data_IF_499451018866
#
_entry.id   IF_499451018866
#
_cell.length_a   1.000
_cell.length_b   1.000
_cell.length_c   1.000
_cell.angle_alpha   90.00
_cell.angle_beta   90.00
_cell.angle_gamma   90.00
#
_symmetry.space_group_name_H-M   'P 1'
#
loop_
_entity.id
_entity.type
_entity.pdbx_description
1 polymer ?
#
# COMPACT_ATOMS: atom_id res chain seq x y z
N UNK A 1 -22.00 11.44 -3.81
CA UNK A 1 -21.41 10.27 -3.58
C UNK A 1 -20.45 10.48 -2.35
N UNK A 2 -20.76 9.43 -1.50
CA UNK A 2 -19.23 8.99 -0.86
C UNK A 2 -18.54 7.67 -1.09
N UNK A 3 -17.29 8.31 -1.69
CA UNK A 3 -16.20 6.60 -1.80
C UNK A 3 -15.17 6.68 -0.48
N UNK A 4 -14.51 6.01 -0.89
CA UNK A 4 -14.10 5.75 0.40
C UNK A 4 -12.50 4.48 -0.55
N UNK A 5 -11.32 4.66 0.16
CA UNK A 5 -10.05 3.90 -0.35
C UNK A 5 -9.29 3.76 1.29
N UNK A 6 -8.45 1.98 0.93
CA UNK A 6 -7.58 1.96 1.85
C UNK A 6 -6.41 1.58 1.82
N UNK A 7 -5.61 1.63 2.62
CA UNK A 7 -4.43 1.68 2.09
C UNK A 7 -3.56 0.61 3.34
N UNK A 8 -2.84 -0.47 3.38
CA UNK A 8 -2.05 -1.01 4.36
C UNK A 8 -0.17 0.02 4.68
N UNK A 9 0.33 -1.49 5.21
CA UNK A 9 2.13 -0.56 5.45
C UNK A 9 2.17 -0.03 6.59
N UNK A 10 3.57 0.92 6.44
CA UNK A 10 3.58 1.60 7.94
C UNK A 10 3.26 3.05 7.91
N UNK A 11 2.80 3.75 6.88
CA UNK A 11 2.77 5.20 6.83
C UNK A 11 1.26 6.16 8.04
N UNK A 12 0.43 4.93 7.80
CA UNK A 12 -0.49 5.09 9.16
C UNK A 12 -0.10 5.57 10.46
N UNK A 13 1.12 4.71 10.84
CA UNK A 13 1.40 4.85 11.82
C UNK A 13 2.22 6.26 12.45
N UNK A 14 3.22 6.55 10.97
CA UNK A 14 3.53 8.01 11.30
C UNK A 14 2.59 8.81 11.60
N UNK A 15 1.33 8.68 10.49
CA UNK A 15 0.21 9.56 10.78
C UNK A 15 -0.44 9.85 11.86
N UNK A 16 -0.41 8.34 12.77
CA UNK A 16 -0.76 8.87 14.15
C UNK A 16 0.29 9.73 14.93
N UNK A 17 1.11 9.64 14.60
CA UNK A 17 2.44 10.31 15.71
C UNK A 17 2.14 12.10 15.00
N UNK A 18 1.30 12.44 14.17
CA UNK A 18 1.40 13.89 14.39
C UNK A 18 0.50 13.92 15.42
N UNK A 19 -0.15 13.46 15.75
CA UNK A 19 -1.26 13.43 17.09
C UNK A 19 -2.60 13.89 16.43
N UNK A 20 -2.99 14.11 15.08
CA UNK A 20 -4.09 14.40 14.42
C UNK A 20 -4.80 12.70 14.24
N UNK A 21 -6.13 13.40 14.05
CA UNK A 21 -6.79 11.52 13.86
C UNK A 21 -7.03 11.85 12.66
N UNK A 22 -7.40 12.92 11.95
CA UNK A 22 -7.95 13.13 10.47
C UNK A 22 -7.33 13.88 10.27
N UNK A 23 -7.42 14.24 8.63
CA UNK A 23 -7.19 15.17 7.33
C UNK A 23 -7.94 16.38 6.53
N UNK A 24 -8.55 16.65 6.52
CA UNK A 24 -9.17 17.35 5.78
C UNK A 24 -8.66 18.49 4.87
N UNK A 25 -8.60 18.10 3.40
CA UNK A 25 -7.86 19.12 2.38
C UNK A 25 -8.99 19.45 1.66
N UNK A 26 -8.78 20.82 1.36
CA UNK A 26 -10.16 21.63 0.42
C UNK A 26 -9.32 22.51 -0.30
N UNK A 27 -9.86 22.82 -1.33
CA UNK A 27 -9.40 23.60 -2.90
C UNK A 27 -8.16 22.60 -3.37
N UNK A 28 -7.53 23.54 -3.87
CA UNK A 28 -6.45 23.12 -4.81
C UNK A 28 -5.21 24.26 -4.88
N UNK A 29 -3.99 23.87 -5.58
CA UNK A 29 -2.78 24.79 -5.17
C UNK A 29 -3.44 25.27 -6.89
N UNK A 30 -2.28 26.37 -6.92
CA UNK A 30 -2.48 26.77 -8.16
C UNK A 30 -0.76 25.79 -8.83
N UNK A 31 -0.17 25.63 -8.07
CA UNK A 31 1.02 25.07 -8.83
C UNK A 31 1.28 23.46 -8.09
N UNK A 32 2.28 22.56 -8.51
CA UNK A 32 2.53 21.48 -7.64
C UNK A 32 2.92 21.47 -6.17
N UNK A 33 2.40 20.95 -5.50
CA UNK A 33 2.95 21.21 -3.78
C UNK A 33 2.78 19.51 -3.64
N UNK A 34 3.87 18.92 -2.22
CA UNK A 34 3.59 18.54 -1.84
C UNK A 34 3.44 18.98 -0.12
N UNK A 35 3.16 18.09 0.56
CA UNK A 35 2.46 18.66 1.99
C UNK A 35 3.32 17.74 2.98
N UNK A 36 4.00 18.51 4.14
CA UNK A 36 5.00 18.00 5.38
C UNK A 36 3.66 18.60 6.42
N UNK A 37 3.27 17.29 7.13
CA UNK A 37 2.49 16.92 8.23
C UNK A 37 3.46 16.48 9.23
N UNK A 38 3.37 17.65 10.63
CA UNK A 38 4.03 16.52 11.83
C UNK A 38 3.45 16.87 13.14
N UNK A 39 3.72 16.70 14.23
CA UNK A 39 2.86 17.10 15.27
C UNK A 39 3.39 18.89 15.76
N UNK A 40 4.02 19.27 14.91
CA UNK A 40 4.08 20.72 15.37
C UNK A 40 3.92 21.74 14.42
N UNK A 41 3.82 21.42 13.18
CA UNK A 41 3.42 22.58 11.53
C UNK A 41 3.20 21.43 10.80
N UNK A 42 2.29 22.25 9.89
CA UNK A 42 2.11 21.91 8.41
C UNK A 42 2.47 22.77 7.23
N UNK A 43 3.73 22.14 6.49
CA UNK A 43 4.45 23.09 5.56
C UNK A 43 3.85 22.80 4.51
N UNK A 44 3.60 23.63 3.31
CA UNK A 44 3.56 22.97 2.06
C UNK A 44 4.71 23.96 1.05
N UNK A 45 5.57 22.43 0.71
CA UNK A 45 6.70 22.86 -0.40
C UNK A 45 6.08 22.60 -1.94
N UNK A 46 7.28 23.11 -2.54
CA UNK A 46 6.81 23.13 -3.87
C UNK A 46 7.25 21.49 -4.57
N UNK A 47 5.98 21.51 -5.67
CA UNK A 47 6.68 20.19 -5.77
C UNK A 47 6.75 19.59 -7.94
N UNK A 48 7.60 20.80 -7.91
CA UNK A 48 7.85 20.89 -9.63
C UNK A 48 8.75 20.33 -10.07
N UNK A 49 9.43 19.61 -9.22
CA UNK A 49 10.60 18.84 -9.53
C UNK A 49 10.07 17.34 -9.37
N UNK A 50 9.23 17.63 -8.66
CA UNK A 50 8.46 16.17 -7.89
C UNK A 50 7.12 15.74 -9.63
N UNK A 51 6.86 16.20 -9.85
CA UNK A 51 6.08 16.45 -10.75
C UNK A 51 6.05 15.42 -12.12
N UNK A 52 5.75 14.24 -12.72
CA UNK A 52 6.14 13.60 -13.43
C UNK A 52 7.01 12.50 -13.01
N UNK A 53 7.27 12.35 -12.24
CA UNK A 53 7.98 11.50 -11.39
C UNK A 53 7.37 10.45 -10.86
N UNK A 54 7.27 9.11 -11.07
CA UNK A 54 6.81 7.62 -10.49
C UNK A 54 6.40 7.92 -9.29
N UNK A 55 5.87 6.66 -8.84
CA UNK A 55 5.85 6.83 -7.33
C UNK A 55 6.97 6.30 -6.59
N UNK A 56 7.51 5.41 -6.62
CA UNK A 56 9.04 4.99 -5.96
C UNK A 56 9.40 6.41 -5.91
N UNK A 57 10.37 6.57 -7.00
CA UNK A 57 11.09 8.04 -7.03
C UNK A 57 10.67 9.13 -6.46
N UNK A 58 9.38 9.49 -6.07
CA UNK A 58 8.37 10.61 -5.61
C UNK A 58 8.77 10.43 -3.98
N UNK A 59 8.21 9.07 -3.29
CA UNK A 59 8.58 8.35 -2.32
C UNK A 59 9.68 8.37 -1.72
N UNK A 60 10.99 8.44 -2.28
CA UNK A 60 12.42 8.23 -2.26
C UNK A 60 12.82 9.91 -2.09
N UNK A 61 12.92 10.98 -2.89
CA UNK A 61 12.90 12.26 -3.24
C UNK A 61 12.35 12.80 -1.74
N UNK A 62 11.53 12.44 -1.92
CA UNK A 62 10.45 12.89 -0.49
C UNK A 62 10.99 12.65 1.13
N UNK A 63 11.14 10.95 0.97
CA UNK A 63 12.01 10.70 2.39
C UNK A 63 13.13 11.43 2.27
N UNK A 64 13.69 11.17 1.60
CA UNK A 64 15.17 11.93 1.47
C UNK A 64 15.45 12.99 1.88
N UNK A 65 14.85 14.14 1.29
CA UNK A 65 14.72 15.60 1.69
C UNK A 65 14.13 15.59 3.26
N UNK A 66 13.12 14.87 4.30
CA UNK A 66 13.00 15.12 5.29
C UNK A 66 14.21 14.68 5.85
N UNK A 67 14.79 13.37 5.90
CA UNK A 67 15.87 12.93 6.82
C UNK A 67 17.47 14.13 6.42
N UNK A 68 17.04 14.49 5.43
CA UNK A 68 18.27 15.78 5.20
C UNK A 68 17.54 17.54 6.01
N UNK A 69 16.48 17.15 6.03
CA UNK A 69 16.25 18.94 6.67
C UNK A 69 15.24 18.74 7.68
N UNK A 70 15.24 17.45 8.46
CA UNK A 70 13.98 17.14 9.94
C UNK A 70 14.95 16.17 10.68
N UNK A 71 16.01 16.53 11.28
CA UNK A 71 17.12 15.72 11.78
C UNK A 71 16.43 14.49 13.02
N UNK A 72 15.14 15.79 13.39
CA UNK A 72 14.28 15.45 14.50
C UNK A 72 13.23 14.24 13.86
N UNK A 73 13.28 13.89 12.99
CA UNK A 73 12.20 12.96 11.71
C UNK A 73 12.83 11.68 11.87
N UNK A 74 13.11 10.83 12.69
CA UNK A 74 13.95 9.70 12.70
C UNK A 74 12.96 8.66 11.42
N UNK A 75 11.82 8.92 11.14
CA UNK A 75 11.30 8.38 10.04
C UNK A 75 10.11 9.24 9.96
N UNK A 76 9.60 9.21 8.50
CA UNK A 76 8.56 9.56 7.94
C UNK A 76 7.41 8.47 7.22
N UNK A 77 6.15 8.63 7.32
CA UNK A 77 5.45 7.64 5.83
C UNK A 77 4.95 8.88 4.70
N UNK A 78 5.27 8.29 3.93
CA UNK A 78 4.71 9.32 2.72
C UNK A 78 3.60 8.39 2.04
N UNK A 79 2.52 9.29 1.61
CA UNK A 79 1.61 8.81 0.17
C UNK A 79 1.88 9.66 -0.95
N UNK A 80 1.90 9.34 -2.05
CA UNK A 80 1.94 10.00 -3.16
C UNK A 80 1.26 9.34 -4.48
N UNK A 81 1.22 10.07 -5.83
CA UNK A 81 0.67 9.87 -6.82
C UNK A 81 1.69 9.58 -7.73
N UNK A 82 1.47 9.01 -8.84
CA UNK A 82 2.15 8.89 -10.36
C UNK A 82 1.68 9.62 -10.77
N UNK A 83 2.10 9.91 -12.19
CA UNK A 83 1.50 10.22 -13.68
C UNK A 83 0.16 10.05 -13.66
N UNK A 84 -0.09 9.02 -13.42
CA UNK A 84 -1.71 8.76 -13.55
C UNK A 84 -2.93 9.79 -13.03
N UNK A 85 -2.20 10.31 -11.34
CA UNK A 85 -2.78 10.71 -10.79
C UNK A 85 -2.91 12.45 -11.27
N UNK A 86 -2.02 12.33 -11.76
CA UNK A 86 -1.27 14.04 -11.94
C UNK A 86 -2.18 14.16 -13.42
N UNK A 87 -2.56 13.61 -14.40
CA UNK A 87 -3.03 13.08 -15.36
C UNK A 87 -4.71 13.19 -15.34
N UNK A 88 -5.31 12.72 -13.89
CA UNK A 88 -6.11 12.56 -13.97
C UNK A 88 -7.64 11.70 -14.45
N UNK A 89 -6.50 10.22 -14.46
CA UNK A 89 -6.80 8.80 -14.87
C UNK A 89 -7.97 8.77 -13.76
N UNK A 90 -9.25 7.89 -14.11
CA UNK A 90 -10.53 7.68 -13.18
C UNK A 90 -9.77 6.73 -11.97
N UNK A 91 -9.20 6.12 -12.27
CA UNK A 91 -8.86 4.98 -11.49
C UNK A 91 -7.47 4.82 -10.86
N UNK A 92 -6.72 6.16 -11.16
CA UNK A 92 -5.39 6.60 -9.91
C UNK A 92 -5.72 6.69 -8.89
N UNK A 93 -4.30 5.74 -8.56
CA UNK A 93 -4.52 5.54 -6.83
C UNK A 93 -3.13 6.23 -6.00
N UNK A 94 -3.61 6.17 -5.02
CA UNK A 94 -2.26 6.77 -4.10
C UNK A 94 -1.72 5.27 -3.35
N UNK A 95 -0.55 6.19 -3.31
CA UNK A 95 0.55 4.90 -3.03
C UNK A 95 1.30 5.29 -1.80
N UNK A 96 1.65 4.39 -1.52
CA UNK A 96 2.63 4.50 -0.04
C UNK A 96 3.43 3.17 0.62
N UNK A 97 4.43 3.13 1.10
CA UNK A 97 5.61 2.35 1.00
C UNK A 97 5.70 1.12 -0.02
N UNK A 98 5.63 2.28 -1.23
CA UNK A 98 6.43 1.90 -2.26
C UNK A 98 5.43 0.61 -2.89
N UNK A 99 4.64 -0.39 -2.28
CA UNK A 99 3.64 -1.42 -2.69
C UNK A 99 2.29 -1.30 -2.34
N UNK A 100 1.98 -0.12 -1.11
CA UNK A 100 0.62 -0.04 -1.07
C UNK A 100 -0.06 0.86 -1.52
N UNK A 101 -1.45 0.82 -1.81
CA UNK A 101 -2.34 1.06 -2.36
C UNK A 101 -3.75 1.84 -1.86
N UNK A 102 -3.70 2.61 -1.96
CA UNK A 102 -5.69 2.97 -2.17
C UNK A 102 -6.06 3.48 -2.65
N UNK A 103 -6.02 1.88 -3.94
CA UNK A 103 -6.76 0.86 -4.71
C UNK A 103 -7.87 1.32 -5.57
N UNK A 104 -9.00 2.07 -4.61
CA UNK A 104 -10.45 1.82 -5.19
C UNK A 104 -10.84 3.44 -5.41
N UNK A 105 -11.55 3.79 -6.40
CA UNK A 105 -12.35 5.41 -6.18
C UNK A 105 -11.46 6.22 -6.95
N UNK A 106 -11.20 6.28 -7.79
CA UNK A 106 -10.04 6.96 -8.30
C UNK A 106 -9.15 7.94 -7.26
N UNK A 107 -9.29 7.94 -6.16
CA UNK A 107 -8.52 8.94 -5.04
C UNK A 107 -7.38 9.28 -5.14
N UNK A 108 -6.25 8.73 -6.30
CA UNK A 108 -4.91 9.97 -6.74
C UNK A 108 -5.38 10.29 -8.03
N UNK A 109 -6.79 10.23 -8.43
CA UNK A 109 -6.88 11.65 -9.26
C UNK A 109 -7.72 12.68 -8.44
N UNK A 110 -8.30 12.68 -7.68
CA UNK A 110 -8.86 13.62 -6.63
C UNK A 110 -7.58 14.33 -6.11
N UNK A 111 -6.39 14.03 -5.78
CA UNK A 111 -5.27 14.18 -5.07
C UNK A 111 -4.51 14.97 -6.42
N UNK A 112 -4.09 14.40 -7.56
CA UNK A 112 -3.92 14.76 -8.76
C UNK A 112 -4.31 16.15 -9.13
N UNK A 113 -5.63 16.64 -9.02
CA UNK A 113 -6.99 17.46 -9.19
C UNK A 113 -6.83 19.08 -7.98
N UNK A 114 -5.97 18.31 -6.91
CA UNK A 114 -6.07 19.25 -6.00
C UNK A 114 -4.07 19.94 -6.09
N UNK A 115 -3.20 19.26 -7.07
CA UNK A 115 -2.17 19.67 -7.80
C UNK A 115 -0.91 19.19 -6.53
N UNK A 116 -1.70 18.15 -5.55
CA UNK A 116 -1.10 17.32 -4.18
C UNK A 116 -0.01 16.22 -4.93
N UNK A 117 1.12 16.90 -5.13
CA UNK A 117 2.43 15.43 -5.38
C UNK A 117 2.11 14.44 -4.61
N UNK A 118 2.53 14.51 -3.02
CA UNK A 118 2.52 13.55 -2.30
C UNK A 118 2.37 14.06 -1.01
N UNK A 119 1.89 13.82 0.43
CA UNK A 119 1.58 14.18 1.42
C UNK A 119 2.70 12.83 2.54
N UNK A 120 3.61 14.08 3.81
CA UNK A 120 4.46 13.35 3.83
C UNK A 120 4.11 13.47 5.60
N UNK A 121 4.17 12.35 6.50
CA UNK A 121 3.96 12.64 8.11
C UNK A 121 5.00 11.91 9.00
N UNK A 122 5.16 12.88 9.83
CA UNK A 122 6.37 12.20 11.22
C UNK A 122 5.71 12.94 12.62
N UNK A 123 6.17 12.57 13.36
CA UNK A 123 6.14 13.36 14.55
C UNK A 123 6.57 12.16 15.67
N UNK A 124 6.61 12.78 16.88
CA UNK A 124 6.69 12.45 18.14
C UNK A 124 5.46 11.67 19.28
N UNK A 125 4.25 12.15 18.62
CA UNK A 125 3.12 11.44 19.25
C UNK A 125 2.95 10.18 19.68
N UNK A 126 2.49 10.06 20.98
CA UNK A 126 1.66 8.49 21.36
C UNK A 126 0.54 8.32 21.23
N UNK A 127 0.11 7.85 20.41
CA UNK A 127 -1.39 7.53 20.87
C UNK A 127 -2.10 6.60 22.18
N UNK A 128 -2.16 6.90 23.22
CA UNK A 128 -2.52 5.96 23.98
C UNK A 128 -4.48 5.56 24.42
N UNK A 129 -4.22 4.21 23.84
CA UNK A 129 -6.06 4.05 23.99
C UNK A 129 -6.60 4.33 25.32
N UNK A 130 -7.92 4.45 25.51
CA UNK A 130 -8.58 5.21 27.00
C UNK A 130 -8.35 3.58 27.49
N UNK A 131 -8.68 2.49 26.99
CA UNK A 131 -7.86 1.44 27.84
C UNK A 131 -6.93 0.59 27.67
N UNK A 132 -6.09 0.97 27.79
CA UNK A 132 -5.03 0.03 27.31
C UNK A 132 -4.52 -1.38 27.85
N UNK A 133 -4.74 -1.99 28.93
CA UNK A 133 -5.06 -3.39 29.05
C UNK A 133 -5.86 -3.99 28.62
N UNK A 134 -7.06 -2.89 28.17
CA UNK A 134 -8.27 -4.15 27.45
C UNK A 134 -7.84 -4.56 26.13
N UNK A 135 -7.27 -3.11 25.65
CA UNK A 135 -6.52 -3.28 24.47
C UNK A 135 -5.56 -4.31 24.16
N UNK A 136 -4.70 -4.39 24.81
CA UNK A 136 -3.68 -5.33 25.12
C UNK A 136 -4.37 -7.00 25.03
N UNK A 137 -5.33 -7.30 26.19
CA UNK A 137 -6.17 -8.33 26.50
C UNK A 137 -6.32 -8.63 25.04
N UNK A 138 -7.20 -8.11 24.18
CA UNK A 138 -7.95 -8.18 23.35
C UNK A 138 -7.18 -8.94 22.26
N UNK A 139 -6.11 -7.75 21.84
CA UNK A 139 -4.93 -8.11 20.82
C UNK A 139 -4.88 -9.85 21.16
N UNK A 140 -3.83 -9.96 22.52
CA UNK A 140 -3.27 -11.03 22.71
C UNK A 140 -4.81 -12.16 22.44
N UNK A 141 -5.33 -11.93 23.52
CA UNK A 141 -6.87 -13.30 22.84
C UNK A 141 -7.08 -13.74 21.47
N UNK A 142 -7.17 -12.25 21.02
CA UNK A 142 -7.40 -12.59 19.29
C UNK A 142 -6.17 -13.34 18.48
N UNK A 143 -5.32 -12.52 18.90
CA UNK A 143 -3.78 -13.71 18.33
C UNK A 143 -3.37 -15.25 18.48
N UNK A 144 -4.16 -15.34 19.66
CA UNK A 144 -3.87 -16.91 20.36
C UNK A 144 -4.61 -17.84 19.53
N UNK A 145 -6.18 -17.17 19.37
CA UNK A 145 -7.38 -17.71 18.79
C UNK A 145 -6.88 -17.94 17.40
N UNK A 146 -6.30 -16.97 17.07
CA UNK A 146 -6.12 -17.36 15.21
C UNK A 146 -4.99 -17.98 14.94
N UNK A 147 -3.84 -17.86 15.80
CA UNK A 147 -2.52 -18.60 15.46
C UNK A 147 -2.70 -20.04 14.56
N UNK A 148 -3.72 -20.42 14.88
CA UNK A 148 -4.48 -21.73 14.34
C UNK A 148 -5.10 -22.15 13.17
N UNK A 149 -5.45 -20.78 12.89
CA UNK A 149 -6.44 -20.47 11.81
C UNK A 149 -5.97 -21.30 10.44
N UNK A 150 -7.01 -22.36 9.48
CA UNK A 150 -6.35 -22.38 8.20
C UNK A 150 -6.47 -21.34 7.18
N UNK A 151 -7.00 -20.19 7.74
CA UNK A 151 -7.02 -18.94 6.80
C UNK A 151 -6.07 -17.97 7.16
N UNK A 152 -5.54 -17.41 8.36
CA UNK A 152 -4.93 -17.54 8.45
C UNK A 152 -3.18 -17.90 8.23
N UNK A 153 -3.03 -19.08 8.01
CA UNK A 153 -1.81 -19.89 7.59
C UNK A 153 -1.88 -20.13 6.08
N UNK A 154 -3.19 -19.94 5.55
CA UNK A 154 -3.16 -19.83 3.78
C UNK A 154 -2.73 -18.53 3.53
N UNK A 155 -2.97 -16.90 3.83
CA UNK A 155 -2.81 -16.17 4.07
C UNK A 155 -1.18 -16.17 4.29
N UNK A 156 -0.58 -16.21 5.15
CA UNK A 156 0.58 -16.11 5.85
C UNK A 156 1.57 -17.37 4.47
N UNK A 157 1.17 -18.19 4.47
CA UNK A 157 2.25 -19.11 3.16
C UNK A 157 2.00 -18.66 1.94
N UNK A 158 1.00 -18.69 1.55
CA UNK A 158 0.68 -18.26 -0.06
C UNK A 158 0.27 -17.02 -0.30
N UNK A 159 -0.21 -16.15 0.69
CA UNK A 159 -0.74 -14.37 -0.08
C UNK A 159 -1.98 -14.61 -0.83
N UNK A 160 -2.42 -13.64 -0.35
CA UNK A 160 -3.50 -13.51 -2.45
C UNK A 160 -3.67 -13.88 -3.32
N UNK A 161 -2.70 -14.83 -3.51
CA UNK A 161 -2.68 -15.51 -4.73
C UNK A 161 -2.98 -16.61 -4.68
N UNK A 162 -3.31 -17.20 -3.53
CA UNK A 162 -3.76 -18.67 -3.44
C UNK A 162 -5.25 -18.58 -3.94
N UNK A 163 -5.84 -17.29 -4.06
CA UNK A 163 -7.26 -17.20 -4.54
C UNK A 163 -7.54 -17.94 -5.98
N UNK A 164 -6.77 -17.67 -6.74
CA UNK A 164 -6.40 -18.10 -7.91
C UNK A 164 -7.17 -19.29 -8.14
N UNK A 165 -6.76 -20.30 -7.31
CA UNK A 165 -6.84 -21.69 -7.13
C UNK A 165 -8.61 -22.00 -7.17
N UNK A 166 -9.09 -21.52 -5.61
CA UNK A 166 -9.89 -21.44 -5.49
C UNK A 166 -11.40 -20.67 -6.19
N UNK A 167 -11.12 -19.42 -6.71
CA UNK A 167 -11.83 -18.70 -7.36
C UNK A 167 -12.07 -19.86 -8.69
N UNK A 168 -10.60 -20.39 -9.72
CA UNK A 168 -11.00 -21.04 -10.85
C UNK A 168 -11.30 -21.92 -10.50
N UNK A 169 -11.41 -22.56 -9.77
CA UNK A 169 -12.34 -24.24 -9.53
C UNK A 169 -13.82 -23.66 -8.97
N UNK A 170 -14.16 -22.62 -8.23
CA UNK A 170 -15.70 -22.37 -7.87
C UNK A 170 -16.11 -22.18 -9.45
N UNK A 171 -15.15 -21.49 -10.99
CA UNK A 171 -16.13 -20.58 -11.84
C UNK A 171 -16.30 -19.33 -12.00
N UNK A 172 -15.61 -18.97 -10.62
CA UNK A 172 -15.47 -17.29 -11.07
C UNK A 172 -14.34 -16.56 -10.54
N UNK A 173 -13.15 -17.21 -11.33
CA UNK A 173 -12.02 -16.47 -11.54
C UNK A 173 -12.07 -15.82 -12.95
N UNK A 174 -11.81 -13.98 -12.36
CA UNK A 174 -12.86 -12.99 -13.25
C UNK A 174 -11.52 -12.35 -14.54
N UNK A 175 -11.40 -13.98 -15.50
CA UNK A 175 -10.61 -13.77 -16.22
C UNK A 175 -10.84 -12.79 -17.31
N UNK A 176 -10.25 -12.56 -18.60
CA UNK A 176 -10.81 -11.38 -19.43
C UNK A 176 -11.70 -10.73 -19.07
N UNK A 177 -11.50 -9.93 -18.54
CA UNK A 177 -12.35 -8.56 -17.97
C UNK A 177 -13.80 -9.90 -18.12
N UNK A 178 -13.64 -10.38 -16.97
CA UNK A 178 -14.94 -11.13 -16.61
C UNK A 178 -15.85 -11.83 -17.93
N UNK A 179 -15.34 -11.74 -18.91
CA UNK A 179 -15.92 -12.71 -19.71
C UNK A 179 -16.08 -13.99 -19.63
N UNK A 180 -15.03 -14.49 -18.93
CA UNK A 180 -14.80 -15.83 -18.49
C UNK A 180 -14.63 -16.27 -16.79
N UNK A 181 -14.87 -17.39 -16.39
CA UNK A 181 -15.28 -17.58 -14.88
C UNK A 181 -13.85 -18.12 -14.63
N UNK A 182 -13.47 -18.80 -15.42
CA UNK A 182 -11.97 -19.83 -15.41
C UNK A 182 -11.00 -19.97 -16.80
N UNK A 183 -9.52 -19.71 -16.21
CA UNK A 183 -8.86 -19.68 -16.78
C UNK A 183 -8.18 -21.01 -17.27
N UNK A 184 -7.47 -21.12 -18.19
CA UNK A 184 -7.28 -22.51 -18.61
C UNK A 184 -5.80 -22.44 -18.38
N UNK A 185 -5.02 -21.55 -18.08
CA UNK A 185 -3.69 -21.44 -17.28
C UNK A 185 -3.44 -21.48 -16.04
N UNK A 186 -4.65 -21.21 -15.07
CA UNK A 186 -4.39 -20.61 -13.93
C UNK A 186 -3.56 -21.71 -12.99
N UNK A 187 -2.71 -22.55 -13.14
CA UNK A 187 -1.30 -23.42 -12.48
C UNK A 187 -0.24 -23.02 -12.64
N UNK A 188 -0.42 -21.84 -14.11
CA UNK A 188 0.95 -21.04 -14.61
C UNK A 188 1.07 -19.70 -13.74
N UNK A 189 0.05 -19.48 -13.11
CA UNK A 189 -0.50 -17.86 -12.76
C UNK A 189 -0.83 -18.11 -11.34
N UNK A 190 -0.89 -19.11 -10.44
CA UNK A 190 -1.21 -19.22 -9.25
C UNK A 190 0.12 -18.84 -8.15
N UNK A 191 -0.23 -19.62 -6.70
CA UNK A 191 0.27 -19.14 -5.81
C UNK A 191 2.07 -20.15 -5.89
N UNK A 192 1.80 -21.31 -6.63
CA UNK A 192 2.52 -22.67 -6.47
C UNK A 192 3.62 -21.70 -7.59
N UNK A 193 3.31 -21.68 -8.87
CA UNK A 193 4.29 -20.80 -9.91
C UNK A 193 4.60 -19.73 -9.43
N UNK A 194 4.29 -19.02 -8.16
CA UNK A 194 4.99 -17.64 -7.95
C UNK A 194 5.69 -17.89 -7.09
N UNK A 195 5.83 -19.29 -6.42
CA UNK A 195 6.97 -19.51 -5.85
C UNK A 195 8.05 -19.99 -6.11
N UNK A 196 7.39 -20.97 -7.58
CA UNK A 196 8.98 -21.61 -8.08
C UNK A 196 9.42 -20.07 -8.96
N UNK A 197 8.75 -19.50 -9.29
CA UNK A 197 9.82 -18.39 -10.04
C UNK A 197 10.36 -17.05 -9.57
N UNK A 198 10.21 -17.01 -8.20
CA UNK A 198 10.39 -16.07 -7.25
C UNK A 198 11.08 -17.05 -5.76
N UNK A 199 11.79 -16.49 -5.17
CA UNK A 199 12.02 -16.58 -4.31
C UNK A 199 11.21 -15.57 -2.73
N UNK A 200 10.48 -15.97 -2.43
CA UNK A 200 9.23 -15.65 -2.16
C UNK A 200 9.33 -15.49 0.02
N UNK A 201 9.05 -14.34 0.19
CA UNK A 201 8.90 -14.20 1.96
C UNK A 201 8.03 -13.34 1.95
N UNK A 202 6.98 -13.89 3.02
CA UNK A 202 5.99 -13.20 3.83
C UNK A 202 6.36 -11.80 4.17
N UNK A 203 5.60 -10.90 3.54
CA UNK A 203 5.78 -8.96 3.53
C UNK A 203 4.50 -9.29 4.50
N UNK A 204 4.67 -7.96 6.02
CA UNK A 204 3.34 -7.65 6.91
C UNK A 204 3.16 -6.21 6.38
N UNK A 205 2.25 -5.80 6.55
CA UNK A 205 1.59 -4.56 7.25
C UNK A 205 2.34 -4.31 8.69
N UNK A 206 2.48 -3.14 9.05
CA UNK A 206 3.01 -2.68 10.84
C UNK A 206 1.78 -3.67 11.37
N UNK A 207 2.10 -4.21 12.50
CA UNK A 207 1.88 -4.99 13.27
C UNK A 207 0.25 -5.94 12.83
N UNK A 208 0.43 -6.31 11.75
CA UNK A 208 -0.59 -7.58 10.86
C UNK A 208 0.27 -8.93 11.17
N UNK A 209 0.05 -9.66 12.17
CA UNK A 209 -0.26 -11.18 11.74
C UNK A 209 0.09 -12.20 10.76
N UNK A 210 -1.23 -11.69 10.29
CA UNK A 210 -1.43 -12.06 8.50
C UNK A 210 -0.33 -12.41 7.39
N UNK A 211 0.23 -11.34 7.31
CA UNK A 211 1.30 -11.12 6.54
C UNK A 211 1.75 -11.78 5.30
N UNK A 212 0.10 -11.58 4.89
CA UNK A 212 -0.69 -11.78 3.25
C UNK A 212 0.18 -10.98 2.17
N UNK A 213 1.32 -10.18 2.25
CA UNK A 213 2.06 -9.82 0.97
C UNK A 213 3.31 -10.71 1.06
N UNK A 214 3.35 -10.41 -0.17
CA UNK A 214 4.41 -11.59 -0.78
C UNK A 214 5.68 -10.32 -1.21
N UNK A 215 6.61 -10.45 -0.85
CA UNK A 215 8.33 -9.57 -0.98
C UNK A 215 8.74 -10.95 -2.20
N UNK A 216 9.01 -10.89 -3.12
CA UNK A 216 9.81 -11.55 -3.89
C UNK A 216 11.32 -11.05 -4.37
N UNK A 217 11.83 -12.17 -4.72
CA UNK A 217 13.30 -11.86 -5.42
C UNK A 217 13.15 -12.63 -6.74
N UNK A 218 13.32 -11.99 -7.95
CA UNK A 218 13.16 -12.60 -9.45
C UNK A 218 14.87 -13.61 -9.53
N UNK A 219 14.30 -15.09 -9.63
CA UNK A 219 14.93 -15.78 -9.71
C UNK A 219 15.89 -16.47 -11.04
N UNK A 220 15.28 -15.48 -12.42
CA UNK A 220 16.02 -15.68 -13.67
C UNK A 220 15.18 -14.86 -14.91
N UNK A 221 15.98 -14.62 -15.57
CA UNK A 221 15.58 -14.36 -16.98
C UNK A 221 16.65 -12.37 -17.14
N UNK A 222 15.86 -11.58 -17.79
CA UNK A 222 16.13 -10.26 -18.00
C UNK A 222 16.08 -9.46 -16.87
N UNK A 223 15.26 -10.05 -15.81
CA UNK A 223 15.27 -9.24 -14.46
C UNK A 223 15.54 -10.27 -13.26
N UNK A 224 16.18 -11.11 -13.37
CA UNK A 224 17.24 -11.61 -12.01
C UNK A 224 17.55 -10.85 -10.99
N UNK A 225 17.17 -11.14 -9.91
CA UNK A 225 17.80 -10.52 -8.84
C UNK A 225 16.63 -8.83 -8.54
N UNK A 226 15.56 -8.44 -8.98
CA UNK A 226 14.46 -8.11 -8.85
C UNK A 226 13.55 -8.59 -7.66
N UNK A 227 13.57 -7.08 -6.99
CA UNK A 227 12.87 -7.12 -5.88
C UNK A 227 11.48 -6.82 -5.92
N UNK A 228 10.65 -7.37 -5.87
CA UNK A 228 8.94 -6.88 -6.13
C UNK A 228 8.18 -7.25 -5.02
N UNK A 229 7.03 -6.81 -4.89
CA UNK A 229 6.34 -7.03 -3.76
C UNK A 229 4.96 -7.30 -4.35
N UNK A 230 4.10 -8.64 -3.82
CA UNK A 230 3.60 -9.30 -4.71
C UNK A 230 3.53 -10.35 -5.81
N UNK A 231 3.22 -10.58 -7.12
CA UNK A 231 1.72 -9.69 -7.68
C UNK A 231 0.76 -10.17 -6.37
N UNK A 232 -0.57 -9.82 -6.03
CA UNK A 232 -1.97 -9.75 -5.70
C UNK A 232 -2.44 -10.42 -6.45
N UNK A 233 -3.69 -11.36 -5.88
CA UNK A 233 -4.94 -11.65 -6.82
C UNK A 233 -5.36 -10.92 -7.83
N UNK A 234 -5.78 -9.63 -7.33
CA UNK A 234 -6.16 -8.80 -8.48
C UNK A 234 -5.49 -8.35 -9.56
N UNK A 235 -4.02 -8.03 -9.51
CA UNK A 235 -3.10 -8.23 -10.60
C UNK A 235 -3.38 -9.12 -11.26
N UNK A 236 -3.04 -10.42 -10.26
CA UNK A 236 -2.95 -11.82 -11.39
C UNK A 236 -4.50 -11.61 -12.69
N UNK A 237 -5.97 -11.66 -12.05
CA UNK A 237 -6.98 -11.85 -12.54
C UNK A 237 -6.85 -10.56 -13.77
N UNK A 238 -6.71 -9.57 -13.32
CA UNK A 238 -6.51 -8.63 -14.28
C UNK A 238 -5.62 -8.67 -15.95
N UNK A 239 -4.64 -9.37 -15.59
CA UNK A 239 -3.53 -9.47 -16.50
C UNK A 239 -3.79 -11.27 -17.28
N UNK A 240 -4.61 -11.64 -16.05
CA UNK A 240 -4.12 -13.44 -17.03
C UNK A 240 -5.36 -13.83 -17.72
#
# INVERSE_FOLDING_TARGET
FFSESYSGGTTAEYMSRTGFDAFMIKGASNDPVWIEISDKEVVFHSATDLWGLDTFETEDRVKNWIKQNRPEAKKCGVVCIGPAGENLVSFAVIENDYWRSAGRTGVGAVMGSKKIKAITFWGSQKKTPADQERVKSFVKGFASKEKDSPVVHGYKKMGTSMLVDITNKAGCFPTRYWQKGRADHAEKINATALHERLDVQPHACLKCFIACGRLGTVRGGRHKGLKIEGPEYETIYTFG
#
